data_IF_772457597652
#
_entry.id   IF_772457597652
#
_cell.length_a   1.000
_cell.length_b   1.000
_cell.length_c   1.000
_cell.angle_alpha   90.00
_cell.angle_beta   90.00
_cell.angle_gamma   90.00
#
_symmetry.space_group_name_H-M   'P 1'
#
loop_
_entity.id
_entity.type
_entity.pdbx_description
1 polymer ?
#
# COMPACT_ATOMS: atom_id res chain seq x y z
N UNK A 1 -0.47 34.90 11.75
CA UNK A 1 -1.55 34.02 11.30
C UNK A 1 -2.24 34.75 10.24
N UNK A 2 -2.26 34.59 9.13
CA UNK A 2 -2.69 35.56 7.66
C UNK A 2 -4.38 35.09 7.46
N UNK A 3 -4.94 33.62 8.02
CA UNK A 3 -6.03 33.31 7.60
C UNK A 3 -6.36 31.91 8.21
N UNK A 4 -6.41 32.03 9.49
CA UNK A 4 -6.88 31.23 10.63
C UNK A 4 -8.21 30.65 10.56
N UNK A 5 -8.90 31.08 9.59
CA UNK A 5 -10.39 30.05 9.23
C UNK A 5 -10.01 29.23 7.78
N UNK A 6 -9.03 29.39 7.07
CA UNK A 6 -8.57 28.18 6.22
C UNK A 6 -8.57 26.98 6.70
N UNK A 7 -9.76 26.33 6.79
CA UNK A 7 -9.39 24.82 6.91
C UNK A 7 -8.35 24.38 6.18
N UNK A 8 -8.16 24.15 4.86
CA UNK A 8 -7.50 24.04 4.03
C UNK A 8 -5.80 23.73 4.20
N UNK A 9 -5.35 25.19 5.01
CA UNK A 9 -4.36 25.31 5.61
C UNK A 9 -3.99 24.27 6.52
N UNK A 10 -4.93 23.62 7.85
CA UNK A 10 -4.55 22.93 8.53
C UNK A 10 -3.95 21.64 8.27
N UNK A 11 -5.32 21.69 6.83
CA UNK A 11 -4.87 19.85 6.30
C UNK A 11 -3.22 20.09 5.39
N UNK A 12 -3.31 20.75 4.83
CA UNK A 12 -1.84 20.85 4.69
C UNK A 12 -0.91 20.72 4.93
N UNK A 13 -0.50 21.54 6.30
CA UNK A 13 0.10 21.26 7.32
C UNK A 13 0.23 19.87 8.03
N UNK A 14 -0.80 19.47 8.27
CA UNK A 14 -1.07 18.24 8.41
C UNK A 14 -0.64 16.68 7.02
N UNK A 15 -1.11 17.04 6.18
CA UNK A 15 -0.25 16.45 4.94
C UNK A 15 1.75 16.34 4.82
N UNK A 16 2.01 17.64 5.22
CA UNK A 16 3.58 18.37 5.21
C UNK A 16 3.97 17.26 6.92
N UNK A 17 3.31 16.89 7.95
CA UNK A 17 3.75 16.46 9.00
C UNK A 17 3.48 14.92 8.73
N UNK A 18 2.58 14.48 8.01
CA UNK A 18 2.23 12.83 7.39
C UNK A 18 3.62 12.39 6.64
N UNK A 19 4.07 13.45 6.05
CA UNK A 19 5.04 12.92 5.13
C UNK A 19 6.83 13.29 5.71
N UNK A 20 6.64 14.11 6.84
CA UNK A 20 7.86 14.17 7.65
C UNK A 20 7.59 12.67 8.42
N UNK A 21 6.56 11.91 8.78
CA UNK A 21 6.94 10.56 9.31
C UNK A 21 6.35 11.25 10.82
N UNK A 22 5.84 12.76 11.39
CA UNK A 22 5.48 13.26 12.35
C UNK A 22 3.99 12.86 12.27
N UNK A 23 3.53 11.70 12.72
CA UNK A 23 1.94 11.37 12.87
C UNK A 23 1.02 12.14 13.99
N UNK A 24 1.98 12.40 15.05
CA UNK A 24 0.89 12.83 15.76
C UNK A 24 0.70 14.22 15.98
N UNK A 25 1.67 14.74 15.18
CA UNK A 25 1.47 16.49 14.69
C UNK A 25 0.18 16.74 13.43
N UNK A 26 0.09 15.74 12.55
CA UNK A 26 -0.44 15.30 11.33
C UNK A 26 -1.53 15.26 12.10
N UNK A 27 -1.85 14.29 13.01
CA UNK A 27 -3.42 13.80 13.40
C UNK A 27 -3.59 15.25 14.21
N UNK A 28 -3.17 15.89 14.58
CA UNK A 28 -2.92 17.49 15.43
C UNK A 28 -3.95 18.09 14.52
N UNK A 29 -3.09 18.79 12.86
CA UNK A 29 -3.83 19.77 12.36
C UNK A 29 -4.47 18.89 11.54
N UNK A 30 -5.25 17.99 11.25
CA UNK A 30 -5.96 17.22 10.53
C UNK A 30 -7.71 17.67 11.54
N UNK A 31 -7.15 17.13 12.83
CA UNK A 31 -8.54 17.56 13.73
C UNK A 31 -8.52 19.21 13.55
N UNK A 32 -7.50 20.05 13.69
CA UNK A 32 -8.02 21.39 13.90
C UNK A 32 -8.30 21.84 12.03
N UNK A 33 -8.03 21.17 11.44
CA UNK A 33 -8.85 21.53 10.16
C UNK A 33 -10.34 21.34 10.13
N UNK A 34 -10.71 19.89 10.65
CA UNK A 34 -12.27 19.25 11.08
C UNK A 34 -12.76 20.32 11.81
N UNK A 35 -11.89 21.09 12.91
CA UNK A 35 -12.71 22.16 13.83
C UNK A 35 -12.79 23.49 13.38
N UNK A 36 -12.29 23.97 12.32
CA UNK A 36 -13.07 25.21 11.45
C UNK A 36 -13.76 24.56 10.17
N UNK A 37 -13.84 23.61 9.68
CA UNK A 37 -14.82 23.19 9.11
C UNK A 37 -14.36 21.82 8.67
N UNK A 38 -15.44 21.21 9.41
CA UNK A 38 -15.79 19.64 8.91
C UNK A 38 -15.33 19.03 6.97
N UNK A 39 -14.69 18.52 6.78
CA UNK A 39 -14.55 18.26 5.68
C UNK A 39 -13.20 16.85 5.43
N UNK A 40 -14.20 16.47 4.38
CA UNK A 40 -14.02 15.10 3.64
C UNK A 40 -12.05 14.12 3.75
N UNK A 41 -11.20 15.61 2.96
CA UNK A 41 -10.12 15.04 3.12
C UNK A 41 -9.45 14.77 4.37
N UNK A 42 -9.79 15.76 5.17
CA UNK A 42 -9.25 15.85 6.64
C UNK A 42 -9.96 14.27 7.43
N UNK A 43 -10.85 13.78 6.98
CA UNK A 43 -11.33 12.80 7.60
C UNK A 43 -10.87 11.85 7.06
N UNK A 44 -10.44 11.45 5.47
CA UNK A 44 -9.54 10.63 4.85
C UNK A 44 -8.42 9.98 5.50
N UNK A 45 -7.85 11.47 6.04
CA UNK A 45 -6.49 11.55 6.03
C UNK A 45 -6.25 11.38 7.83
N UNK A 46 -7.24 11.48 8.17
CA UNK A 46 -7.66 10.74 9.79
C UNK A 46 -7.49 9.38 9.78
N UNK A 47 -8.15 8.86 8.54
CA UNK A 47 -8.40 7.20 8.27
C UNK A 47 -7.22 6.56 8.18
N UNK A 48 -6.73 6.88 7.94
CA UNK A 48 -5.12 6.71 7.14
C UNK A 48 -4.07 6.26 8.48
N UNK A 49 -4.35 7.20 9.27
CA UNK A 49 -3.20 7.30 10.44
C UNK A 49 -4.25 6.40 11.40
N UNK A 50 -5.48 6.17 11.72
CA UNK A 50 -6.54 5.18 12.31
C UNK A 50 -5.71 3.59 12.40
N UNK A 51 -5.53 3.68 10.66
CA UNK A 51 -4.94 2.24 10.18
C UNK A 51 -3.87 2.71 10.57
N UNK A 52 -3.00 3.29 10.24
CA UNK A 52 -1.59 2.92 10.68
C UNK A 52 -1.27 2.57 12.37
N UNK A 53 -2.18 2.77 13.03
CA UNK A 53 -2.30 2.84 14.63
C UNK A 53 -2.84 1.43 15.18
N UNK A 54 -3.73 0.75 13.72
CA UNK A 54 -4.41 -0.73 14.04
C UNK A 54 -5.63 -0.10 14.38
N UNK A 55 -6.15 0.74 14.75
CA UNK A 55 -7.51 1.31 14.71
C UNK A 55 -8.42 1.05 13.83
N UNK A 56 -8.61 -0.04 13.06
CA UNK A 56 -9.38 -0.44 11.89
C UNK A 56 -10.79 -0.21 11.81
N UNK A 57 -11.21 -0.44 13.27
CA UNK A 57 -13.17 0.71 14.04
C UNK A 57 -13.00 2.03 13.63
N UNK A 58 -12.21 3.12 13.74
CA UNK A 58 -12.12 4.06 13.41
C UNK A 58 -11.54 4.53 12.30
N UNK A 59 -10.68 3.70 11.65
CA UNK A 59 -10.67 4.09 10.51
C UNK A 59 -11.76 4.20 9.17
N UNK A 60 -12.57 3.08 9.29
CA UNK A 60 -13.90 2.66 8.98
C UNK A 60 -14.74 4.03 8.88
N UNK A 61 -14.75 4.58 10.18
CA UNK A 61 -15.58 5.01 10.56
C UNK A 61 -15.33 6.75 9.85
N UNK A 62 -14.20 7.17 10.14
CA UNK A 62 -13.72 7.95 9.15
C UNK A 62 -13.58 8.57 7.75
N UNK A 63 -13.58 6.84 7.29
CA UNK A 63 -14.06 6.50 5.55
C UNK A 63 -15.08 6.79 5.13
N UNK A 64 -16.11 6.58 6.01
CA UNK A 64 -17.59 6.81 5.62
C UNK A 64 -17.68 8.53 5.51
N UNK A 65 -17.21 9.25 6.45
CA UNK A 65 -17.22 10.60 6.24
C UNK A 65 -16.43 11.19 5.40
N UNK A 66 -15.50 10.51 4.47
CA UNK A 66 -14.62 10.98 3.70
C UNK A 66 -15.25 11.00 2.08
N UNK A 67 -16.70 10.74 1.93
CA UNK A 67 -17.49 10.73 0.95
C UNK A 67 -17.06 11.56 -0.40
N UNK A 68 -16.95 10.96 -1.48
CA UNK A 68 -16.61 12.33 -2.66
C UNK A 68 -14.98 12.47 -2.62
N UNK A 69 -14.19 12.00 -2.05
CA UNK A 69 -13.04 12.66 -2.10
C UNK A 69 -12.39 11.41 -3.21
N UNK A 70 -11.62 11.57 -4.18
CA UNK A 70 -10.91 10.90 -5.10
C UNK A 70 -10.35 9.93 -4.96
N UNK A 71 -9.62 9.77 -3.79
CA UNK A 71 -8.62 8.66 -3.41
C UNK A 71 -9.26 7.85 -2.48
N UNK A 72 -10.19 8.09 -2.01
CA UNK A 72 -11.23 7.37 -0.88
C UNK A 72 -11.07 5.97 -1.26
N UNK A 73 -11.43 5.45 -2.31
CA UNK A 73 -11.52 4.01 -2.91
C UNK A 73 -10.02 3.35 -2.67
N UNK A 74 -8.85 4.13 -2.84
CA UNK A 74 -7.62 3.26 -2.65
C UNK A 74 -7.44 2.79 -1.22
N UNK A 75 -8.03 4.22 -0.45
CA UNK A 75 -8.32 4.14 1.13
C UNK A 75 -9.27 2.89 1.70
N UNK A 76 -10.09 2.78 1.31
CA UNK A 76 -10.95 1.80 1.50
C UNK A 76 -10.50 0.34 1.20
N UNK A 77 -9.57 0.08 -0.22
CA UNK A 77 -8.95 -1.04 -0.65
C UNK A 77 -8.18 -1.56 0.51
N UNK A 78 -7.27 -0.31 1.15
CA UNK A 78 -5.98 -0.71 2.34
C UNK A 78 -7.03 -1.33 2.98
N UNK A 79 -8.01 -0.48 3.55
CA UNK A 79 -8.45 -1.34 4.96
C UNK A 79 -9.18 -2.67 4.64
N UNK A 80 -9.32 -2.86 3.71
CA UNK A 80 -10.47 -4.51 3.39
C UNK A 80 -9.07 -5.36 2.85
N UNK A 81 -8.09 -5.11 2.32
CA UNK A 81 -6.53 -5.61 2.43
C UNK A 81 -6.36 -6.17 3.90
N UNK A 82 -6.58 -5.38 5.15
CA UNK A 82 -5.84 -5.55 5.81
C UNK A 82 -6.64 -6.91 6.78
N UNK A 83 -8.41 -6.21 7.01
CA UNK A 83 -9.51 -6.87 7.38
C UNK A 83 -9.67 -8.72 6.40
N UNK A 84 -9.13 -8.87 5.56
CA UNK A 84 -8.27 -10.42 4.88
C UNK A 84 -9.45 -10.00 3.55
N UNK A 85 -10.78 -9.15 3.40
CA UNK A 85 -11.82 -8.70 2.64
C UNK A 85 -10.96 -8.44 1.23
N UNK A 86 -10.20 -9.76 0.54
CA UNK A 86 -9.62 -9.24 -0.36
C UNK A 86 -10.34 -9.16 -2.00
N UNK A 87 -11.94 -9.51 -2.22
CA UNK A 87 -12.45 -8.94 -2.92
C UNK A 87 -13.00 -7.63 -2.99
N UNK A 88 -13.33 -7.23 -1.87
CA UNK A 88 -13.80 -5.75 -1.83
C UNK A 88 -12.48 -5.18 -1.72
N UNK A 89 -12.00 -5.38 -1.66
CA UNK A 89 -10.25 -4.63 -1.72
C UNK A 89 -10.07 -4.09 -3.28
N UNK A 90 -10.42 -5.54 -3.98
CA UNK A 90 -9.94 -5.59 -5.29
C UNK A 90 -11.30 -4.25 -5.81
N UNK A 91 -12.32 -4.16 -5.83
CA UNK A 91 -13.62 -3.75 -6.25
C UNK A 91 -12.92 -2.48 -5.53
N UNK A 92 -12.49 -1.85 -4.61
CA UNK A 92 -12.31 -0.94 -4.10
C UNK A 92 -10.91 0.36 -4.78
N UNK A 93 -9.77 -0.71 -4.97
CA UNK A 93 -8.83 -0.12 -5.68
C UNK A 93 -9.56 0.31 -7.04
N UNK A 94 -10.06 -0.67 -7.86
CA UNK A 94 -11.10 -0.32 -9.25
C UNK A 94 -9.65 -0.17 -10.10
N UNK A 95 -9.32 0.93 -10.83
CA UNK A 95 -8.50 0.94 -11.74
C UNK A 95 -7.33 1.64 -11.20
N UNK A 96 -7.03 1.60 -10.06
CA UNK A 96 -5.41 2.14 -9.69
C UNK A 96 -4.28 1.38 -9.88
N UNK A 97 -3.08 1.86 -10.05
CA UNK A 97 -1.82 1.19 -10.83
C UNK A 97 -0.98 1.04 -9.69
N UNK A 98 -1.03 0.38 -8.27
CA UNK A 98 -0.29 0.39 -6.89
C UNK A 98 0.32 -1.32 -6.66
N UNK A 99 0.87 -0.95 -5.72
CA UNK A 99 1.27 -2.38 -5.34
C UNK A 99 0.31 -3.09 -4.33
N UNK A 100 -0.70 -2.47 -3.54
CA UNK A 100 -1.71 -2.80 -3.00
C UNK A 100 -2.65 -3.27 -4.09
N UNK A 101 -2.81 -2.45 -4.98
CA UNK A 101 -3.91 -3.44 -5.89
C UNK A 101 -3.04 -4.55 -6.36
N UNK A 102 -2.39 -4.81 -6.79
CA UNK A 102 -1.67 -6.12 -7.39
C UNK A 102 -2.04 -6.49 -6.25
N UNK A 103 -1.20 -6.56 -5.49
CA UNK A 103 -1.25 -7.58 -3.56
C UNK A 103 -2.72 -7.95 -3.57
N UNK A 104 -3.61 -7.56 -3.66
CA UNK A 104 -5.80 -7.36 -3.68
C UNK A 104 -5.53 -8.40 -4.77
N UNK A 105 -5.31 -8.32 -6.02
CA UNK A 105 -5.61 -9.25 -7.04
C UNK A 105 -4.69 -10.12 -7.21
N UNK A 106 -3.39 -10.76 -6.77
CA UNK A 106 -2.73 -11.63 -6.31
C UNK A 106 -3.56 -12.54 -4.89
N UNK A 107 -3.82 -11.86 -4.20
CA UNK A 107 -4.70 -12.36 -2.98
C UNK A 107 -6.23 -13.30 -3.31
N UNK A 108 -6.77 -12.85 -4.84
CA UNK A 108 -7.58 -13.27 -4.82
C UNK A 108 -7.37 -14.54 -6.56
N UNK A 109 -5.96 -14.92 -6.66
CA UNK A 109 -5.13 -15.59 -7.14
C UNK A 109 -5.90 -15.01 -8.56
N UNK A 110 -6.06 -13.87 -9.26
CA UNK A 110 -6.03 -13.17 -10.31
C UNK A 110 -4.50 -12.56 -10.59
N UNK A 111 -3.67 -13.55 -10.82
CA UNK A 111 -1.90 -13.50 -11.40
C UNK A 111 -1.82 -12.61 -12.85
N UNK A 112 -2.77 -12.68 -14.02
CA UNK A 112 -3.32 -11.60 -15.04
C UNK A 112 -2.93 -10.53 -14.30
N UNK A 113 -3.87 -10.36 -14.05
CA UNK A 113 -4.68 -8.89 -13.67
C UNK A 113 -3.37 -8.33 -12.67
N UNK A 114 -2.99 -8.86 -11.88
CA UNK A 114 -1.84 -8.72 -10.86
C UNK A 114 -0.60 -8.48 -11.63
N UNK A 115 -0.01 -9.23 -12.50
CA UNK A 115 1.02 -8.77 -13.31
C UNK A 115 0.66 -7.61 -14.36
N UNK A 116 -0.59 -7.23 -14.83
CA UNK A 116 -0.69 -6.01 -15.68
C UNK A 116 -0.51 -4.72 -14.71
N UNK A 117 -0.94 -4.95 -13.75
CA UNK A 117 -1.07 -3.65 -12.62
C UNK A 117 0.35 -3.38 -12.66
N UNK A 118 1.37 -4.45 -11.69
CA UNK A 118 2.40 -4.28 -11.13
C UNK A 118 3.45 -3.17 -12.56
N UNK A 119 3.39 -4.07 -14.31
CA UNK A 119 3.46 -3.74 -14.70
C UNK A 119 3.59 -2.33 -15.44
N UNK A 120 2.27 -1.67 -14.87
CA UNK A 120 1.51 0.09 -14.78
C UNK A 120 2.10 0.97 -13.80
N UNK A 121 2.85 -0.05 -12.66
CA UNK A 121 3.31 1.01 -11.01
C UNK A 121 3.86 2.48 -11.87
N UNK A 122 4.02 3.39 -11.77
CA UNK A 122 4.53 4.70 -12.08
C UNK A 122 5.95 4.92 -11.51
N UNK A 123 5.98 4.64 -10.61
CA UNK A 123 7.55 4.44 -10.09
C UNK A 123 7.61 3.04 -8.83
N UNK A 124 7.97 1.94 -9.95
CA UNK A 124 8.37 0.54 -9.66
C UNK A 124 9.56 0.88 -8.91
N UNK A 125 9.53 0.19 -7.62
CA UNK A 125 9.66 -0.22 -6.43
C UNK A 125 10.70 -1.79 -6.25
N UNK A 126 11.63 -1.65 -4.55
CA UNK A 126 11.53 -2.94 -4.71
C UNK A 126 10.49 -4.28 -3.98
N UNK A 127 9.48 -3.66 -3.86
CA UNK A 127 8.28 -3.86 -3.35
C UNK A 127 7.48 -4.29 -5.02
N UNK A 128 7.53 -3.00 -6.07
CA UNK A 128 6.88 -3.98 -6.95
C UNK A 128 8.00 -5.41 -7.40
N UNK A 129 9.07 -4.92 -7.85
CA UNK A 129 9.59 -6.14 -8.42
C UNK A 129 9.70 -7.46 -7.51
N UNK A 130 9.64 -7.63 -6.15
CA UNK A 130 8.95 -8.33 -5.25
C UNK A 130 7.73 -9.33 -5.42
N UNK A 131 7.23 -8.16 -5.76
CA UNK A 131 5.19 -8.78 -6.03
C UNK A 131 5.48 -9.76 -7.20
N UNK A 132 6.30 -9.00 -8.23
CA UNK A 132 6.44 -9.96 -9.60
C UNK A 132 6.89 -11.04 -9.55
N UNK A 133 8.29 -11.12 -8.39
CA UNK A 133 8.33 -12.49 -8.61
C UNK A 133 7.45 -13.51 -7.54
N UNK A 134 6.63 -12.90 -6.37
CA UNK A 134 5.52 -13.94 -6.66
C UNK A 134 4.99 -14.00 -7.35
N UNK A 135 3.93 -13.29 -7.89
CA UNK A 135 3.71 -13.83 -9.00
C UNK A 135 3.67 -14.83 -10.41
N UNK A 136 5.34 -14.75 -10.29
CA UNK A 136 6.33 -15.50 -11.21
C UNK A 136 6.22 -17.00 -10.62
N UNK A 137 6.35 -16.97 -9.60
CA UNK A 137 6.40 -18.22 -8.06
C UNK A 137 5.30 -19.00 -8.18
N UNK A 138 4.13 -18.48 -8.12
CA UNK A 138 2.69 -18.86 -8.32
C UNK A 138 2.23 -19.17 -9.83
N UNK A 139 3.08 -18.35 -11.02
CA UNK A 139 2.69 -19.33 -11.94
C UNK A 139 4.09 -20.23 -12.51
N UNK A 140 4.80 -20.75 -11.72
CA UNK A 140 6.05 -22.07 -12.17
C UNK A 140 6.73 -20.75 -12.97
N UNK A 141 7.06 -19.76 -13.12
CA UNK A 141 8.18 -19.08 -14.09
C UNK A 141 9.47 -18.91 -13.04
N UNK A 142 9.92 -20.31 -13.19
CA UNK A 142 11.44 -19.74 -12.45
C UNK A 142 12.12 -18.42 -12.77
N UNK A 143 12.16 -18.32 -14.59
CA UNK A 143 13.41 -17.42 -14.89
C UNK A 143 12.90 -16.00 -14.41
N UNK A 144 11.48 -15.34 -14.17
CA UNK A 144 10.73 -14.84 -13.99
C UNK A 144 11.26 -14.63 -11.85
N UNK A 145 10.97 -15.51 -11.45
CA UNK A 145 11.20 -15.90 -9.78
C UNK A 145 12.93 -15.03 -9.51
N UNK A 146 13.84 -15.26 -10.15
CA UNK A 146 15.00 -15.39 -10.35
C UNK A 146 15.63 -14.02 -10.64
N UNK A 147 14.99 -13.20 -11.86
CA UNK A 147 15.04 -12.15 -12.34
C UNK A 147 14.92 -10.74 -11.87
N UNK A 148 13.27 -10.91 -10.98
CA UNK A 148 12.35 -9.84 -10.60
C UNK A 148 12.97 -10.21 -8.89
N UNK A 149 13.53 -11.17 -8.33
CA UNK A 149 14.30 -11.12 -6.58
C UNK A 149 15.57 -10.44 -6.88
N UNK A 150 16.10 -10.69 -8.07
CA UNK A 150 17.67 -9.77 -8.29
C UNK A 150 17.21 -8.19 -7.95
N UNK A 151 15.96 -8.14 -8.72
CA UNK A 151 15.97 -6.34 -8.82
C UNK A 151 15.15 -6.06 -7.59
N UNK A 152 14.26 -6.52 -6.93
CA UNK A 152 14.34 -6.35 -5.49
C UNK A 152 15.03 -6.08 -5.04
N UNK A 153 16.15 -7.21 -4.52
CA UNK A 153 17.16 -7.10 -3.75
C UNK A 153 18.24 -6.03 -4.10
N UNK A 154 18.80 -5.44 -5.50
CA UNK A 154 19.16 -4.61 -6.00
C UNK A 154 18.31 -3.47 -5.61
N UNK A 155 17.21 -2.87 -5.51
CA UNK A 155 16.54 -2.12 -5.34
C UNK A 155 16.82 -1.89 -3.33
N UNK A 156 16.79 -3.03 -3.15
CA UNK A 156 16.47 -2.89 -1.28
C UNK A 156 17.12 -4.61 -0.84
N UNK A 157 18.35 -4.32 -0.38
CA UNK A 157 18.94 -5.90 0.41
C UNK A 157 17.99 -6.22 1.36
N UNK A 158 17.59 -5.74 2.01
CA UNK A 158 16.26 -6.09 3.14
C UNK A 158 15.65 -7.42 2.91
N UNK A 159 15.13 -7.27 1.11
CA UNK A 159 14.66 -8.05 0.43
C UNK A 159 15.00 -9.72 0.11
N UNK A 160 15.90 -9.63 0.61
CA UNK A 160 17.35 -11.19 -0.16
C UNK A 160 16.66 -11.94 1.90
N UNK A 161 16.59 -11.29 2.63
CA UNK A 161 16.46 -11.85 3.79
C UNK A 161 14.78 -12.38 3.74
N UNK A 162 14.34 -11.33 3.38
CA UNK A 162 12.42 -12.30 3.33
C UNK A 162 12.25 -12.57 2.53
N UNK A 163 13.11 -12.72 1.14
CA UNK A 163 13.03 -13.86 0.63
C UNK A 163 13.52 -15.01 0.82
N UNK A 164 14.39 -15.47 1.50
CA UNK A 164 15.08 -16.86 2.11
C UNK A 164 13.64 -17.18 2.91
N UNK A 165 12.81 -16.61 3.81
CA UNK A 165 11.53 -17.33 4.66
C UNK A 165 10.48 -17.43 4.04
N UNK A 166 10.50 -16.80 2.58
CA UNK A 166 9.25 -16.54 1.93
C UNK A 166 8.46 -17.76 1.77
N UNK A 167 7.40 -18.65 1.91
CA UNK A 167 6.76 -19.58 1.45
C UNK A 167 6.36 -20.05 0.14
N UNK A 168 6.02 -18.55 -0.38
CA UNK A 168 6.06 -18.71 -2.09
C UNK A 168 7.32 -18.91 -2.59
N UNK A 169 8.55 -18.61 -2.32
CA UNK A 169 9.61 -19.21 -2.97
C UNK A 169 10.12 -20.95 -2.41
N UNK A 170 9.62 -20.97 -1.27
CA UNK A 170 10.14 -22.63 -0.85
C UNK A 170 10.42 -23.61 -1.68
N UNK A 171 9.75 -23.53 -3.07
CA UNK A 171 10.16 -24.53 -3.75
C UNK A 171 11.43 -24.23 -4.96
N UNK A 172 11.97 -23.15 -5.05
CA UNK A 172 13.05 -22.66 -5.25
C UNK A 172 14.59 -22.81 -4.43
N UNK A 173 13.92 -23.17 -3.16
CA UNK A 173 15.50 -22.86 -2.00
C UNK A 173 16.60 -23.94 -2.68
N UNK A 174 16.36 -25.00 -3.34
CA UNK A 174 17.21 -26.31 -3.66
C UNK A 174 17.69 -25.48 -4.65
N UNK A 175 17.04 -24.25 -5.63
CA UNK A 175 17.85 -23.90 -6.82
C UNK A 175 19.22 -22.77 -6.70
N UNK A 176 20.51 -22.71 -7.08
CA UNK A 176 21.48 -22.44 -7.04
C UNK A 176 21.57 -21.04 -7.18
N UNK A 177 20.85 -20.34 -8.23
CA UNK A 177 20.79 -18.99 -8.59
C UNK A 177 19.67 -18.42 -7.32
N UNK A 178 18.46 -18.92 -7.02
CA UNK A 178 18.00 -18.61 -5.81
C UNK A 178 18.46 -18.50 -4.65
N UNK A 179 19.37 -19.08 -4.25
CA UNK A 179 20.17 -19.79 -3.13
C UNK A 179 21.52 -18.70 -2.78
N UNK A 180 21.71 -18.38 -4.25
CA UNK A 180 23.12 -16.97 -4.38
C UNK A 180 22.12 -15.91 -4.54
N UNK A 181 21.31 -15.52 -4.69
CA UNK A 181 20.42 -14.18 -4.44
C UNK A 181 20.07 -13.98 -2.83
N UNK A 182 19.64 -15.41 -2.01
CA UNK A 182 19.07 -14.92 -0.97
C UNK A 182 19.65 -14.90 0.47
N UNK A 183 21.18 -15.21 0.47
CA UNK A 183 22.38 -15.79 1.17
C UNK A 183 23.26 -14.45 1.95
#
# INVERSE_FOLDING_TARGET
>A
ELYPNCYRTWNNIGMMAFKAGDLAKAEQMFNKSNSVKANNEANMNLGLIALTKGDQAKAQQLFGNAAGVAELGEALGVLYLEQGEYAKAVNSFGSVKTNNAALAQLLVKDYSKASQTLNAVAKPDATTSYLKAVVAARTNDVNAVISNLKAAIAADKAMAKEAAIDLEFAKYATNSDFASLVK
#
